data_IF_558517010031
#
_entry.id   IF_558517010031
#
_cell.length_a   1.000
_cell.length_b   1.000
_cell.length_c   1.000
_cell.angle_alpha   90.00
_cell.angle_beta   90.00
_cell.angle_gamma   90.00
#
_symmetry.space_group_name_H-M   'P 1'
#
loop_
_entity.id
_entity.type
_entity.pdbx_description
1 polymer ?
#
# COMPACT_ATOMS: atom_id res chain seq x y z
N UNK A 1 3.70 -4.17 -0.81
CA UNK A 1 3.58 -4.12 0.38
C UNK A 1 5.03 -2.83 0.86
N UNK A 2 5.12 -1.97 1.31
CA UNK A 2 5.66 -0.46 1.73
C UNK A 2 5.37 -1.31 3.46
N UNK A 3 7.32 -1.28 3.52
CA UNK A 3 7.04 -1.28 4.95
C UNK A 3 8.48 -0.60 5.10
N UNK A 4 7.44 0.54 6.06
CA UNK A 4 9.19 1.65 6.80
C UNK A 4 9.05 1.07 7.92
N UNK A 5 9.95 1.14 8.99
CA UNK A 5 10.28 0.70 9.91
C UNK A 5 11.15 1.31 10.61
N UNK A 6 10.23 2.17 11.80
CA UNK A 6 11.19 3.40 12.82
C UNK A 6 11.98 2.52 13.82
N UNK A 7 13.42 2.69 13.12
CA UNK A 7 14.11 1.56 14.60
C UNK A 7 13.92 3.12 15.55
N UNK A 8 13.77 2.99 16.64
CA UNK A 8 13.67 3.45 17.96
C UNK A 8 15.38 3.44 18.13
N UNK A 9 16.46 4.57 17.80
CA UNK A 9 17.49 4.53 18.33
C UNK A 9 17.70 4.83 19.68
N UNK A 10 18.27 3.83 20.29
CA UNK A 10 18.71 3.84 21.63
C UNK A 10 20.17 4.37 21.83
N UNK A 11 20.64 5.13 22.24
CA UNK A 11 21.78 5.78 22.39
C UNK A 11 22.40 5.10 23.49
N UNK A 12 23.49 5.07 22.81
CA UNK A 12 24.73 4.42 24.15
C UNK A 12 26.07 5.28 23.03
N UNK A 13 26.86 5.74 24.56
CA UNK A 13 28.06 6.76 24.18
C UNK A 13 29.45 6.13 23.85
N UNK A 14 29.91 7.06 23.42
CA UNK A 14 31.29 6.72 22.56
C UNK A 14 32.75 6.35 22.86
N UNK A 15 33.32 5.61 21.86
CA UNK A 15 34.82 5.35 22.09
C UNK A 15 35.27 5.51 20.82
N UNK A 16 36.24 6.09 20.32
CA UNK A 16 37.64 6.31 19.25
C UNK A 16 38.50 5.21 19.19
N UNK A 17 39.00 4.79 17.93
CA UNK A 17 39.91 4.73 16.96
C UNK A 17 40.54 4.48 15.65
N UNK A 18 40.82 5.49 15.09
CA UNK A 18 41.69 5.21 14.12
C UNK A 18 42.02 4.10 13.24
N UNK A 19 42.87 3.51 11.95
CA UNK A 19 42.95 4.73 10.80
C UNK A 19 43.37 3.46 10.03
N UNK A 20 43.07 3.81 8.51
CA UNK A 20 44.25 3.61 7.41
C UNK A 20 43.77 2.67 5.96
N UNK A 21 43.41 2.97 5.14
CA UNK A 21 44.53 2.14 4.38
C UNK A 21 43.78 1.32 2.67
N UNK A 22 43.65 1.25 1.80
CA UNK A 22 43.26 1.08 0.40
C UNK A 22 45.11 0.90 0.00
N UNK A 23 45.07 -0.15 -1.52
CA UNK A 23 44.43 -0.21 -2.55
C UNK A 23 44.88 -1.06 -3.20
N UNK A 24 44.38 -1.39 -4.15
CA UNK A 24 44.21 -1.95 -5.79
C UNK A 24 44.07 -3.62 -6.06
N UNK A 25 43.40 -4.18 -7.06
CA UNK A 25 43.49 -4.15 -8.49
C UNK A 25 42.64 -4.56 -9.37
N UNK A 26 42.39 -4.20 -10.85
CA UNK A 26 41.59 -4.50 -11.78
C UNK A 26 41.29 -5.49 -12.41
N UNK A 27 40.41 -6.45 -13.03
CA UNK A 27 39.70 -6.89 -14.16
C UNK A 27 40.61 -7.60 -14.96
N UNK A 28 40.41 -8.66 -15.70
CA UNK A 28 38.69 -8.95 -16.66
C UNK A 28 38.04 -10.28 -16.89
N UNK A 29 36.68 -10.15 -17.26
CA UNK A 29 35.75 -11.42 -18.55
C UNK A 29 36.13 -12.60 -18.41
N UNK A 30 34.82 -13.70 -18.05
CA UNK A 30 34.72 -13.98 -19.26
C UNK A 30 33.03 -14.36 -18.63
N UNK A 31 32.35 -14.46 -19.67
CA UNK A 31 30.99 -14.97 -19.81
C UNK A 31 31.13 -16.79 -20.07
N UNK A 32 30.17 -17.59 -18.81
CA UNK A 32 29.80 -18.52 -19.10
C UNK A 32 28.49 -18.40 -18.51
N UNK A 33 27.54 -18.88 -19.22
CA UNK A 33 25.91 -19.55 -19.15
C UNK A 33 25.86 -20.37 -18.25
N UNK A 34 25.15 -20.58 -17.11
CA UNK A 34 24.34 -21.46 -16.31
C UNK A 34 23.34 -22.02 -16.24
N UNK A 35 22.75 -22.93 -17.12
CA UNK A 35 21.92 -23.11 -17.38
C UNK A 35 20.91 -24.01 -16.33
N UNK A 36 19.79 -23.75 -16.42
CA UNK A 36 18.70 -25.03 -16.10
C UNK A 36 19.22 -25.55 -14.38
N UNK A 37 18.74 -25.02 -13.36
CA UNK A 37 18.66 -25.62 -12.42
C UNK A 37 17.05 -25.34 -11.36
N UNK A 38 16.10 -25.11 -11.75
CA UNK A 38 14.87 -25.02 -11.68
C UNK A 38 13.76 -26.69 -11.43
N UNK A 39 14.80 -27.58 -11.38
CA UNK A 39 13.77 -28.64 -10.65
C UNK A 39 14.61 -28.95 -9.59
N UNK A 40 13.82 -29.30 -8.93
CA UNK A 40 13.82 -29.82 -7.18
C UNK A 40 13.48 -29.31 -6.13
N UNK A 41 12.62 -28.28 -6.41
CA UNK A 41 12.09 -27.97 -4.72
C UNK A 41 10.62 -28.94 -4.84
N UNK A 42 10.75 -29.60 -4.34
CA UNK A 42 9.43 -30.04 -3.74
C UNK A 42 8.96 -30.18 -3.06
N UNK A 43 8.19 -28.61 -3.15
CA UNK A 43 7.43 -27.97 -1.84
C UNK A 43 5.92 -28.70 -1.91
N UNK A 44 6.23 -29.26 -0.26
CA UNK A 44 5.16 -30.33 0.04
C UNK A 44 4.19 -29.28 0.22
N UNK A 45 2.75 -29.17 0.28
CA UNK A 45 1.43 -28.68 0.69
C UNK A 45 1.29 -28.52 2.02
N UNK A 46 2.05 -27.94 2.83
CA UNK A 46 1.65 -27.84 4.34
C UNK A 46 0.25 -27.67 4.36
N UNK A 47 -0.76 -29.11 4.36
CA UNK A 47 -2.29 -28.92 5.14
C UNK A 47 -1.93 -28.59 6.62
N UNK A 48 -2.59 -27.45 7.36
CA UNK A 48 -2.54 -26.74 9.11
C UNK A 48 -2.86 -25.62 9.17
N UNK A 49 -3.62 -24.68 8.29
CA UNK A 49 -4.03 -23.71 8.55
C UNK A 49 -5.51 -23.40 8.62
N UNK A 50 -6.10 -24.05 9.67
CA UNK A 50 -7.48 -24.21 9.94
C UNK A 50 -8.29 -22.29 9.49
N UNK A 51 -9.16 -23.08 8.71
CA UNK A 51 -9.88 -21.75 8.59
C UNK A 51 -10.74 -21.01 10.08
N UNK A 52 -9.93 -20.16 10.81
CA UNK A 52 -10.97 -19.33 11.78
C UNK A 52 -11.67 -18.83 10.95
N UNK A 53 -12.95 -19.20 11.46
CA UNK A 53 -14.06 -18.11 11.03
C UNK A 53 -13.74 -17.13 12.00
N UNK A 54 -14.58 -15.85 11.58
CA UNK A 54 -14.36 -14.60 12.88
C UNK A 54 -15.20 -15.21 14.39
N UNK A 55 -16.00 -15.61 14.48
CA UNK A 55 -16.51 -16.50 15.33
C UNK A 55 -15.44 -17.58 16.17
N UNK A 56 -14.83 -18.66 15.59
CA UNK A 56 -14.24 -18.64 16.11
C UNK A 56 -12.98 -18.25 16.83
N UNK A 57 -12.72 -17.41 16.51
CA UNK A 57 -11.21 -16.20 16.82
C UNK A 57 -11.96 -15.67 18.40
N UNK A 58 -13.38 -14.81 17.76
CA UNK A 58 -13.45 -14.47 19.10
C UNK A 58 -13.98 -14.93 20.05
N UNK A 59 -14.27 -15.91 20.21
CA UNK A 59 -14.64 -17.08 21.21
C UNK A 59 -13.37 -17.74 21.82
N UNK A 60 -12.31 -18.22 21.16
CA UNK A 60 -11.39 -18.81 21.70
C UNK A 60 -10.56 -17.13 22.56
N UNK A 61 -10.65 -16.13 21.83
CA UNK A 61 -10.49 -14.71 22.82
C UNK A 61 -11.31 -14.75 24.12
N UNK A 62 -12.76 -15.02 24.06
CA UNK A 62 -13.39 -15.03 25.48
C UNK A 62 -13.05 -15.93 26.46
N UNK A 63 -12.35 -17.34 25.83
CA UNK A 63 -12.11 -18.31 26.56
C UNK A 63 -10.64 -18.38 27.28
N UNK A 64 -9.85 -17.73 26.81
CA UNK A 64 -8.46 -17.76 27.01
C UNK A 64 -8.52 -17.17 28.62
N UNK A 65 -8.22 -18.07 29.65
CA UNK A 65 -8.00 -17.46 30.65
C UNK A 65 -6.40 -16.56 30.97
N UNK A 66 -7.19 -15.69 31.41
CA UNK A 66 -6.29 -14.12 31.79
C UNK A 66 -5.39 -14.73 32.99
N UNK A 67 -3.68 -15.28 33.30
CA UNK A 67 -3.06 -15.38 34.20
C UNK A 67 -3.41 -14.16 34.74
N UNK A 68 -3.45 -14.51 36.20
CA UNK A 68 -3.71 -12.94 37.55
C UNK A 68 -2.18 -13.01 37.75
N UNK A 69 -1.47 -12.17 36.64
CA UNK A 69 0.13 -11.82 36.89
C UNK A 69 0.36 -11.06 37.90
N UNK A 70 1.39 -11.96 38.86
CA UNK A 70 2.31 -11.32 40.24
C UNK A 70 3.22 -10.27 39.48
N UNK A 71 2.64 -8.54 39.86
CA UNK A 71 3.93 -7.48 39.83
C UNK A 71 5.33 -7.58 39.94
N UNK A 72 6.03 -8.08 39.67
CA UNK A 72 7.60 -7.80 39.43
C UNK A 72 8.18 -7.45 38.23
N UNK A 73 8.89 -6.74 37.94
CA UNK A 73 10.13 -6.32 37.06
C UNK A 73 10.25 -7.40 35.66
N UNK A 74 9.85 -6.02 34.97
CA UNK A 74 10.14 -5.83 33.83
C UNK A 74 10.65 -6.80 32.70
N UNK A 75 9.59 -7.22 31.76
CA UNK A 75 9.35 -7.20 30.50
C UNK A 75 8.41 -7.04 29.34
N UNK A 76 8.39 -5.65 29.46
CA UNK A 76 7.53 -4.89 28.82
C UNK A 76 7.68 -5.16 27.57
N UNK A 77 7.02 -6.18 26.56
CA UNK A 77 6.67 -6.43 25.40
C UNK A 77 5.87 -5.35 24.64
N UNK A 78 6.79 -4.57 24.08
CA UNK A 78 6.12 -3.22 23.80
C UNK A 78 4.95 -2.88 23.22
N UNK A 79 4.16 -1.44 23.48
CA UNK A 79 2.80 -1.07 22.81
C UNK A 79 2.45 -1.56 21.35
N UNK A 80 3.31 -1.66 20.54
CA UNK A 80 3.32 -2.14 19.33
C UNK A 80 2.40 -3.31 18.58
N UNK A 81 2.41 -3.77 19.74
CA UNK A 81 1.86 -5.64 19.90
C UNK A 81 0.45 -5.42 19.90
N UNK A 82 -0.55 -4.94 20.77
CA UNK A 82 -1.57 -4.21 21.00
C UNK A 82 -2.32 -3.37 19.82
N UNK A 83 -1.81 -2.42 19.20
CA UNK A 83 -1.74 -1.95 18.07
C UNK A 83 -2.95 -2.75 16.91
N UNK A 84 -3.88 -1.94 16.66
CA UNK A 84 -4.54 -2.76 15.71
C UNK A 84 -4.25 -2.66 14.11
N UNK A 85 -4.48 -2.88 13.22
CA UNK A 85 -4.35 -2.99 11.59
C UNK A 85 -5.35 -1.82 11.27
N UNK A 86 -4.57 -0.84 10.21
CA UNK A 86 -4.96 0.39 9.28
C UNK A 86 -5.78 -0.46 8.43
N UNK A 87 -7.01 0.44 7.99
CA UNK A 87 -7.59 0.33 6.78
C UNK A 87 -7.79 1.22 6.13
N UNK A 88 -7.25 1.52 4.76
CA UNK A 88 -7.53 2.49 3.99
C UNK A 88 -8.60 2.27 2.80
N UNK A 89 -9.67 3.10 3.01
CA UNK A 89 -10.96 2.64 2.09
C UNK A 89 -11.70 3.75 1.68
N UNK A 90 -12.16 4.24 0.23
CA UNK A 90 -13.18 5.12 -0.04
C UNK A 90 -13.63 5.16 -0.77
N UNK A 91 -15.03 4.73 -1.06
CA UNK A 91 -15.90 4.52 -1.61
C UNK A 91 -15.47 5.65 -3.04
N UNK A 92 -15.61 6.86 -3.32
CA UNK A 92 -15.38 7.82 -4.75
C UNK A 92 -14.67 7.22 -5.45
N UNK A 93 -13.30 6.50 -4.67
CA UNK A 93 -12.25 5.72 -5.95
C UNK A 93 -13.22 5.30 -7.19
N UNK A 94 -14.42 4.48 -6.64
CA UNK A 94 -15.24 3.60 -7.69
C UNK A 94 -15.44 4.56 -8.58
N UNK A 95 -15.43 5.99 -8.93
CA UNK A 95 -16.19 6.30 -9.83
C UNK A 95 -14.67 6.50 -10.76
N UNK A 96 -13.95 6.28 -10.77
CA UNK A 96 -12.75 6.29 -12.35
C UNK A 96 -13.45 4.35 -12.69
N UNK A 97 -13.79 4.76 -14.03
CA UNK A 97 -14.33 3.29 -14.97
C UNK A 97 -14.66 3.74 -16.07
N UNK A 98 -14.53 2.62 -17.10
CA UNK A 98 -14.46 2.78 -18.13
C UNK A 98 -15.82 3.57 -18.99
N UNK A 99 -15.53 4.42 -20.04
CA UNK A 99 -16.66 4.91 -20.70
C UNK A 99 -17.32 4.23 -22.01
N UNK A 100 -16.14 2.90 -21.97
CA UNK A 100 -17.10 1.83 -22.79
C UNK A 100 -18.16 1.18 -21.99
N UNK A 101 -19.38 0.90 -22.20
CA UNK A 101 -20.51 0.05 -21.98
C UNK A 101 -20.52 -1.06 -22.46
N UNK A 102 -19.84 -1.71 -23.72
CA UNK A 102 -20.04 -2.86 -24.08
C UNK A 102 -19.15 -3.74 -23.79
N UNK A 103 -18.07 -3.53 -22.90
CA UNK A 103 -16.79 -4.24 -22.78
C UNK A 103 -16.54 -4.29 -20.64
N UNK A 104 -16.78 -5.50 -20.22
CA UNK A 104 -16.32 -5.23 -19.05
C UNK A 104 -15.09 -5.55 -18.82
N UNK A 105 -14.40 -4.26 -18.64
CA UNK A 105 -13.30 -4.01 -18.37
C UNK A 105 -12.76 -4.73 -16.91
N UNK A 106 -11.28 -5.55 -16.79
CA UNK A 106 -10.93 -6.57 -15.75
C UNK A 106 -10.33 -5.30 -14.62
N UNK A 107 -10.40 -3.96 -14.97
CA UNK A 107 -10.17 -3.03 -13.65
C UNK A 107 -11.43 -2.13 -13.82
N UNK A 108 -11.93 -2.79 -12.76
CA UNK A 108 -13.45 -2.40 -12.64
C UNK A 108 -13.75 -1.97 -11.20
N UNK A 109 -14.60 -1.06 -11.07
CA UNK A 109 -14.74 -0.42 -9.19
C UNK A 109 -15.43 -1.63 -8.58
N UNK A 110 -15.95 -2.88 -8.70
CA UNK A 110 -16.30 -3.68 -8.16
C UNK A 110 -14.81 -4.46 -7.22
N UNK A 111 -13.76 -4.67 -7.56
CA UNK A 111 -12.41 -4.93 -7.08
C UNK A 111 -12.42 -4.19 -6.10
N UNK A 112 -12.09 -3.28 -5.84
CA UNK A 112 -11.99 -2.46 -4.29
C UNK A 112 -13.11 -2.90 -3.48
N UNK A 113 -14.88 -2.96 -3.83
CA UNK A 113 -16.04 -2.77 -3.29
C UNK A 113 -16.12 -4.37 -2.66
N UNK A 114 -15.40 -5.56 -3.52
CA UNK A 114 -15.44 -6.78 -3.05
C UNK A 114 -14.72 -6.75 -2.09
N UNK A 115 -13.29 -6.78 -2.09
CA UNK A 115 -12.30 -6.32 -1.15
C UNK A 115 -12.94 -5.94 0.19
N UNK A 116 -13.57 -5.03 0.35
CA UNK A 116 -13.98 -4.06 1.28
C UNK A 116 -15.09 -4.98 1.90
N UNK A 117 -16.22 -5.04 1.27
CA UNK A 117 -17.24 -5.94 1.81
C UNK A 117 -16.68 -7.55 2.02
N UNK A 118 -15.81 -8.21 1.63
CA UNK A 118 -15.67 -9.57 2.35
C UNK A 118 -14.22 -8.94 3.33
N UNK A 119 -13.46 -7.96 3.97
CA UNK A 119 -13.61 -8.11 5.39
C UNK A 119 -14.70 -7.69 5.94
N UNK A 120 -15.34 -6.66 5.59
CA UNK A 120 -16.89 -6.09 6.66
C UNK A 120 -17.58 -7.73 6.62
N UNK A 121 -17.88 -8.59 6.32
CA UNK A 121 -18.25 -9.75 6.05
C UNK A 121 -17.70 -11.03 7.03
N UNK A 122 -16.22 -10.68 6.99
CA UNK A 122 -15.26 -11.69 8.25
C UNK A 122 -15.30 -10.56 9.32
N UNK A 123 -15.91 -9.30 9.88
CA UNK A 123 -16.36 -8.73 10.70
C UNK A 123 -14.74 -7.98 11.50
N UNK A 124 -14.01 -7.75 10.17
CA UNK A 124 -12.73 -7.05 10.38
C UNK A 124 -12.76 -5.47 10.72
N UNK A 125 -14.09 -5.04 9.86
CA UNK A 125 -14.95 -3.80 9.61
C UNK A 125 -15.99 -3.90 9.70
N UNK A 126 -16.88 -2.73 9.84
CA UNK A 126 -18.08 -2.41 9.76
C UNK A 126 -18.47 -1.60 8.38
N UNK A 127 -19.54 -2.12 7.76
CA UNK A 127 -20.20 -0.97 6.56
C UNK A 127 -20.05 0.21 6.88
N UNK A 128 -19.78 1.42 5.73
CA UNK A 128 -20.07 2.45 5.98
C UNK A 128 -21.48 2.61 6.66
N UNK A 129 -22.90 1.85 6.17
CA UNK A 129 -23.89 2.45 6.47
C UNK A 129 -24.61 1.83 7.73
N UNK A 130 -24.28 2.73 8.76
CA UNK A 130 -25.19 2.89 9.77
C UNK A 130 -24.28 2.70 11.09
N UNK A 131 -23.21 4.00 11.43
CA UNK A 131 -22.95 3.99 12.69
C UNK A 131 -22.26 5.41 12.45
N UNK A 132 -22.44 6.50 13.71
CA UNK A 132 -21.24 7.44 13.82
C UNK A 132 -19.77 7.07 14.09
N UNK A 133 -18.79 8.11 13.28
CA UNK A 133 -17.54 7.93 13.45
C UNK A 133 -17.05 7.70 14.62
N UNK A 134 -17.55 7.82 15.59
CA UNK A 134 -17.36 7.85 17.01
C UNK A 134 -17.95 6.62 17.74
N UNK A 135 -16.70 5.14 17.17
CA UNK A 135 -17.70 3.92 18.29
C UNK A 135 -16.68 2.48 17.50
N UNK A 136 -15.46 2.75 17.27
CA UNK A 136 -14.98 2.01 16.12
C UNK A 136 -13.67 0.83 17.67
N UNK A 137 -14.06 0.74 18.53
CA UNK A 137 -13.68 -0.13 20.12
C UNK A 137 -13.38 -1.79 19.34
N UNK A 138 -14.87 -1.44 19.06
CA UNK A 138 -14.55 -2.98 18.64
C UNK A 138 -14.22 -3.79 17.21
N UNK A 139 -14.01 -3.15 16.01
CA UNK A 139 -13.49 -3.70 14.99
C UNK A 139 -11.86 -3.64 15.03
N UNK A 140 -11.63 -4.75 14.69
CA UNK A 140 -10.14 -5.23 14.53
C UNK A 140 -9.40 -4.45 14.03
N UNK A 141 -10.12 -3.48 13.07
CA UNK A 141 -8.94 -3.01 11.96
C UNK A 141 -9.61 -1.09 12.06
N UNK A 142 -8.41 -0.30 12.19
CA UNK A 142 -9.43 0.90 12.50
C UNK A 142 -9.30 1.75 10.87
N UNK A 143 -10.14 2.26 10.53
CA UNK A 143 -10.12 3.11 9.40
C UNK A 143 -9.20 4.37 9.42
N UNK A 144 -8.46 4.35 8.38
CA UNK A 144 -7.85 5.11 7.86
C UNK A 144 -8.27 6.10 6.46
N UNK A 145 -8.32 7.61 6.78
CA UNK A 145 -9.46 8.35 5.75
C UNK A 145 -8.19 8.24 4.73
N UNK A 146 -8.79 8.34 3.51
CA UNK A 146 -7.91 8.59 1.97
C UNK A 146 -8.10 10.15 2.13
N UNK A 147 -7.29 11.02 2.23
CA UNK A 147 -7.24 12.14 1.16
C UNK A 147 -6.74 12.27 0.10
N UNK A 148 -6.98 13.76 -0.71
CA UNK A 148 -6.32 14.01 -2.25
C UNK A 148 -5.04 14.41 -1.73
N UNK A 149 -3.91 13.49 -2.46
CA UNK A 149 -2.23 13.87 -3.10
C UNK A 149 -2.52 15.19 -3.48
N UNK A 150 -1.54 15.79 -2.81
CA UNK A 150 -0.74 17.24 -3.15
C UNK A 150 -0.14 17.46 -4.24
N UNK A 151 -0.36 19.09 -5.29
CA UNK A 151 0.70 18.52 -6.50
C UNK A 151 2.24 18.23 -5.90
N UNK A 152 2.39 19.18 -4.27
CA UNK A 152 3.62 19.03 -3.93
C UNK A 152 4.38 17.47 -4.05
N UNK A 153 3.15 16.41 -3.28
CA UNK A 153 3.53 15.35 -3.38
C UNK A 153 3.49 14.75 -4.39
N UNK A 154 2.78 15.13 -5.26
CA UNK A 154 2.70 13.98 -6.65
C UNK A 154 4.27 14.58 -7.61
N UNK A 155 4.83 15.74 -7.66
CA UNK A 155 5.84 15.73 -7.95
C UNK A 155 7.03 15.28 -7.47
N UNK A 156 7.24 14.72 -6.18
CA UNK A 156 8.44 13.72 -5.92
C UNK A 156 8.29 12.54 -6.97
N UNK A 157 7.97 12.53 -7.55
CA UNK A 157 7.73 10.82 -8.64
C UNK A 157 7.63 11.57 -9.80
N UNK A 158 6.50 12.38 -10.03
CA UNK A 158 5.58 12.46 -11.74
C UNK A 158 6.33 14.26 -11.75
N UNK A 159 6.40 14.07 -13.22
CA UNK A 159 6.70 15.31 -14.14
C UNK A 159 5.53 16.71 -13.98
N UNK A 160 5.42 17.87 -13.25
CA UNK A 160 4.97 18.52 -13.66
C UNK A 160 3.60 18.43 -14.73
N UNK A 161 4.05 18.11 -16.06
CA UNK A 161 3.56 17.82 -17.02
C UNK A 161 2.77 16.81 -17.32
N UNK A 162 2.99 15.72 -16.32
CA UNK A 162 2.04 14.74 -16.20
C UNK A 162 0.96 15.22 -15.38
N UNK A 163 1.31 15.73 -14.16
CA UNK A 163 0.31 16.86 -13.52
C UNK A 163 -0.74 17.50 -13.81
N UNK A 164 -0.48 18.37 -15.06
CA UNK A 164 -1.03 19.02 -15.57
C UNK A 164 -2.07 18.75 -16.39
N UNK A 165 -1.48 17.44 -17.26
CA UNK A 165 -2.63 16.10 -17.88
C UNK A 165 -3.45 15.65 -17.39
N UNK A 166 -3.31 15.37 -16.28
CA UNK A 166 -4.34 14.84 -15.61
C UNK A 166 -5.43 15.62 -15.05
N UNK A 167 -4.78 16.96 -14.63
CA UNK A 167 -5.76 17.85 -14.23
C UNK A 167 -6.54 18.68 -15.43
N UNK A 168 -6.85 18.41 -17.16
CA UNK A 168 -7.61 18.42 -18.35
C UNK A 168 -8.54 17.51 -18.07
N UNK A 169 -8.39 16.16 -17.10
CA UNK A 169 -9.42 15.36 -17.85
C UNK A 169 -10.93 15.39 -17.07
N UNK A 170 -11.01 16.47 -16.19
CA UNK A 170 -12.81 16.54 -15.74
C UNK A 170 -13.00 17.47 -17.03
N UNK A 171 -12.24 17.89 -17.46
CA UNK A 171 -13.07 19.22 -18.59
C UNK A 171 -13.13 18.87 -19.91
N UNK A 172 -12.71 17.50 -20.20
CA UNK A 172 -12.82 16.96 -21.53
C UNK A 172 -14.14 16.31 -21.73
N UNK A 173 -14.65 16.34 -22.77
CA UNK A 173 -15.79 15.57 -23.69
C UNK A 173 -15.33 14.11 -23.60
N UNK A 174 -16.54 13.41 -24.20
CA UNK A 174 -16.74 12.09 -24.15
C UNK A 174 -15.63 11.11 -24.94
N UNK A 175 -15.64 11.98 -26.33
CA UNK A 175 -15.11 11.52 -27.50
C UNK A 175 -13.56 11.80 -27.26
N UNK A 176 -13.33 13.20 -26.79
CA UNK A 176 -12.01 13.00 -26.25
C UNK A 176 -11.08 12.21 -25.17
N UNK A 177 -11.95 11.61 -24.45
CA UNK A 177 -11.52 10.47 -23.21
C UNK A 177 -11.72 9.08 -23.90
N UNK A 178 -12.34 8.85 -24.89
CA UNK A 178 -12.53 7.97 -25.44
C UNK A 178 -11.15 7.39 -26.48
N UNK A 179 -10.54 8.86 -26.81
CA UNK A 179 -9.60 8.87 -28.05
C UNK A 179 -8.13 8.68 -26.97
N UNK A 180 -8.05 9.22 -25.91
CA UNK A 180 -6.83 9.25 -25.01
C UNK A 180 -6.77 7.76 -24.53
N UNK A 181 -7.92 7.21 -24.19
CA UNK A 181 -8.25 5.58 -23.48
C UNK A 181 -7.53 4.69 -24.75
N UNK A 182 -8.09 4.92 -25.77
CA UNK A 182 -7.64 3.87 -27.17
C UNK A 182 -6.12 3.90 -27.58
N UNK A 183 -5.90 5.52 -27.75
CA UNK A 183 -3.99 5.98 -27.61
C UNK A 183 -2.93 5.70 -26.58
N UNK A 184 -3.80 5.22 -25.64
CA UNK A 184 -3.28 5.24 -24.01
C UNK A 184 -2.79 3.46 -24.33
N UNK A 185 -1.56 3.18 -23.23
CA UNK A 185 -0.65 2.02 -23.11
C UNK A 185 -1.79 1.44 -21.77
N UNK A 186 -2.25 0.85 -22.36
CA UNK A 186 -3.47 -0.44 -21.41
C UNK A 186 -4.17 0.66 -20.47
N UNK A 187 -4.56 2.26 -20.25
CA UNK A 187 -5.59 2.80 -19.21
C UNK A 187 -5.93 3.42 -20.08
N UNK A 188 -7.82 3.73 -19.04
CA UNK A 188 -8.40 3.84 -19.68
C UNK A 188 -9.06 5.50 -18.57
N UNK A 189 -9.76 6.64 -19.31
CA UNK A 189 -9.92 7.82 -18.63
C UNK A 189 -11.48 8.22 -18.59
N UNK A 190 -11.89 8.49 -17.53
CA UNK A 190 -13.09 9.67 -17.58
C UNK A 190 -12.96 11.01 -16.57
N UNK A 191 -13.94 11.35 -16.45
CA UNK A 191 -13.98 12.93 -15.84
C UNK A 191 -13.42 12.48 -14.26
N UNK A 192 -13.92 11.33 -13.72
CA UNK A 192 -13.62 11.41 -12.37
C UNK A 192 -12.34 10.78 -11.91
N UNK A 193 -11.45 10.28 -13.11
CA UNK A 193 -10.05 9.75 -12.77
C UNK A 193 -8.95 10.36 -12.41
N UNK A 194 -9.38 11.75 -12.37
CA UNK A 194 -7.98 12.60 -11.23
C UNK A 194 -8.42 12.83 -10.01
N UNK A 195 -9.78 13.04 -9.92
CA UNK A 195 -10.02 13.03 -8.44
C UNK A 195 -9.84 11.58 -7.97
N UNK A 196 -10.13 10.41 -8.57
CA UNK A 196 -9.85 9.13 -8.01
C UNK A 196 -8.39 8.60 -7.91
N UNK A 197 -7.52 9.01 -8.83
CA UNK A 197 -6.19 8.57 -8.52
C UNK A 197 -5.38 9.81 -7.47
N UNK A 198 -5.77 10.81 -7.50
CA UNK A 198 -5.63 11.50 -6.02
C UNK A 198 -5.85 11.24 -4.67
N UNK A 199 -7.38 10.42 -4.56
CA UNK A 199 -7.67 9.52 -3.53
C UNK A 199 -6.64 7.88 -3.00
N UNK A 200 -6.48 8.23 -4.07
CA UNK A 200 -5.83 6.70 -4.62
C UNK A 200 -4.52 6.91 -3.94
N UNK A 201 -3.42 7.52 -4.26
CA UNK A 201 -2.33 7.90 -4.19
C UNK A 201 -2.50 8.44 -2.61
N UNK A 202 -3.03 9.59 -2.50
CA UNK A 202 -3.16 9.81 -1.10
C UNK A 202 -3.53 8.80 0.14
N UNK A 203 -4.51 8.21 0.05
CA UNK A 203 -5.49 6.75 0.55
C UNK A 203 -3.51 6.02 0.84
N UNK A 204 -2.94 6.19 0.12
CA UNK A 204 -1.50 5.16 0.29
C UNK A 204 -0.85 6.11 1.31
N UNK A 205 -0.39 7.24 0.96
CA UNK A 205 0.36 8.24 1.80
C UNK A 205 -0.12 7.92 3.38
N UNK A 206 -1.27 8.37 3.59
CA UNK A 206 -1.95 8.20 5.11
C UNK A 206 -1.63 6.97 5.28
N UNK A 207 -2.03 5.79 4.78
CA UNK A 207 -1.82 4.45 4.99
C UNK A 207 -0.51 4.33 6.29
N UNK A 208 0.95 4.99 4.59
CA UNK A 208 1.83 5.02 5.01
C UNK A 208 2.53 5.73 6.26
N UNK A 209 2.06 6.93 6.28
CA UNK A 209 1.97 7.61 8.09
C UNK A 209 1.75 7.17 8.96
N UNK A 210 0.27 6.72 8.89
CA UNK A 210 -0.54 5.82 10.22
C UNK A 210 0.49 4.54 10.70
N UNK A 211 0.91 4.10 10.10
CA UNK A 211 1.78 2.70 10.12
C UNK A 211 3.30 3.46 10.74
N UNK A 212 4.14 4.36 10.36
CA UNK A 212 5.32 5.31 9.98
C UNK A 212 4.74 5.86 11.17
N UNK A 213 4.14 6.97 12.39
CA UNK A 213 3.95 7.16 13.16
C UNK A 213 3.17 6.55 14.29
N UNK A 214 3.33 4.99 13.89
CA UNK A 214 3.03 4.35 15.40
C UNK A 214 1.15 4.34 15.58
N UNK A 215 0.64 4.70 14.96
CA UNK A 215 -0.80 5.29 14.99
C UNK A 215 -1.45 3.79 14.94
N UNK A 216 -1.50 2.84 13.59
CA UNK A 216 -1.21 1.15 13.67
C UNK A 216 -0.07 0.32 13.80
N UNK A 217 -0.10 -0.52 13.88
CA UNK A 217 0.69 -1.77 13.57
C UNK A 217 1.34 -1.74 12.44
N UNK A 218 0.25 -2.42 11.61
CA UNK A 218 0.73 -2.45 10.09
C UNK A 218 -1.14 -1.92 9.69
N UNK A 219 -0.98 -2.31 8.21
CA UNK A 219 -2.20 -1.52 7.60
C UNK A 219 -2.60 -2.13 5.65
N UNK A 220 -3.34 -2.14 5.55
CA UNK A 220 -3.86 -2.31 3.87
C UNK A 220 -5.11 -0.70 3.48
N UNK A 221 -3.91 -0.48 2.40
CA UNK A 221 -5.08 0.16 1.20
C UNK A 221 -5.89 -0.55 0.23
N UNK A 222 -6.78 -0.17 0.65
CA UNK A 222 -8.34 -1.15 -0.55
C UNK A 222 -7.97 0.30 -2.05
N UNK A 223 -7.07 -0.08 -2.99
CA UNK A 223 -7.43 1.67 -3.23
C UNK A 223 -7.24 1.10 -4.95
N UNK A 224 -7.91 2.30 -5.93
CA UNK A 224 -7.97 2.12 -7.34
C UNK A 224 -8.16 3.96 -7.44
N UNK A 225 -7.81 4.16 -8.84
CA UNK A 225 -6.64 3.52 -9.91
C UNK A 225 -5.33 2.86 -8.92
N UNK A 226 -4.49 1.73 -9.39
CA UNK A 226 -3.76 1.09 -9.61
C UNK A 226 -2.57 1.76 -9.51
N UNK A 227 -1.14 1.84 -9.35
CA UNK A 227 0.08 2.79 -9.70
C UNK A 227 1.00 2.13 -9.83
N UNK A 228 1.62 0.62 -9.87
CA UNK A 228 3.21 0.47 -9.62
C UNK A 228 3.80 0.42 -11.58
N UNK A 229 2.56 0.53 -12.21
CA UNK A 229 3.16 0.83 -14.04
C UNK A 229 2.95 2.49 -14.35
N UNK A 230 3.01 3.06 -13.43
CA UNK A 230 2.85 4.68 -13.81
C UNK A 230 4.27 5.40 -13.95
N UNK A 231 4.60 6.32 -14.82
CA UNK A 231 6.60 6.66 -15.03
C UNK A 231 5.81 7.99 -14.50
N UNK A 232 6.87 8.76 -14.19
CA UNK A 232 7.11 9.96 -14.04
C UNK A 232 6.47 11.43 -14.99
N UNK A 233 6.58 10.37 -16.21
CA UNK A 233 6.05 11.31 -17.23
C UNK A 233 4.36 10.97 -18.22
N UNK A 234 4.32 9.77 -17.42
CA UNK A 234 3.01 8.42 -18.34
C UNK A 234 1.77 8.20 -17.44
N UNK A 235 0.85 8.06 -17.80
CA UNK A 235 0.03 7.19 -17.51
C UNK A 235 -0.10 5.69 -17.98
N UNK A 236 0.09 4.30 -17.54
CA UNK A 236 -0.37 2.99 -18.63
C UNK A 236 -0.35 2.15 -17.42
N UNK A 237 -0.69 1.25 -17.83
CA UNK A 237 -0.71 -0.58 -17.15
C UNK A 237 -2.19 -0.10 -16.05
N UNK A 238 -3.53 1.10 -16.30
CA UNK A 238 -4.52 1.43 -15.40
C UNK A 238 -3.72 2.12 -14.64
N UNK A 239 -2.39 2.76 -14.07
CA UNK A 239 -2.11 3.71 -12.93
C UNK A 239 -1.68 4.80 -13.78
N UNK A 240 -2.83 5.85 -13.21
CA UNK A 240 -2.43 7.37 -13.23
C UNK A 240 -1.29 7.59 -12.47
N UNK A 241 -0.95 7.52 -10.94
CA UNK A 241 -0.27 7.61 -10.54
C UNK A 241 0.69 6.85 -10.02
N UNK A 242 1.86 6.87 -9.48
CA UNK A 242 2.76 5.68 -9.09
C UNK A 242 2.50 5.62 -7.32
N UNK A 243 1.64 5.50 -6.84
CA UNK A 243 0.88 5.62 -5.56
C UNK A 243 1.88 5.32 -4.58
N UNK A 244 2.80 4.22 -4.86
CA UNK A 244 3.64 3.41 -4.00
C UNK A 244 5.07 4.24 -4.26
N UNK A 245 5.42 4.40 -5.07
CA UNK A 245 7.02 5.21 -5.06
C UNK A 245 6.46 6.68 -4.13
N UNK A 246 5.13 7.34 -4.83
CA UNK A 246 5.25 8.94 -4.25
C UNK A 246 4.61 8.73 -2.65
N UNK A 247 4.25 7.61 -2.06
CA UNK A 247 4.38 7.26 -0.67
C UNK A 247 5.64 7.09 0.09
N UNK A 248 6.56 6.30 -0.62
CA UNK A 248 7.87 6.34 -0.07
C UNK A 248 8.71 7.60 -0.17
N UNK A 249 8.35 8.42 -1.14
CA UNK A 249 9.22 9.73 -1.25
C UNK A 249 8.66 10.80 -0.16
N UNK A 250 7.64 10.71 0.14
CA UNK A 250 6.81 11.74 1.25
C UNK A 250 7.49 10.73 2.32
N UNK A 251 7.19 9.60 2.60
CA UNK A 251 8.24 9.54 4.06
C UNK A 251 9.22 9.48 4.08
N UNK A 252 10.11 9.17 3.50
CA UNK A 252 11.20 10.01 3.35
C UNK A 252 11.82 10.92 3.49
N UNK A 253 10.80 11.80 3.01
CA UNK A 253 11.16 13.28 2.81
C UNK A 253 10.87 13.89 4.46
N UNK A 254 9.43 13.65 4.74
CA UNK A 254 8.93 14.51 6.39
C UNK A 254 9.82 13.41 7.25
N UNK A 255 10.63 12.63 6.76
CA UNK A 255 11.34 11.62 8.27
C UNK A 255 12.82 11.86 7.34
N UNK A 256 13.67 12.67 7.97
CA UNK A 256 14.99 12.43 7.73
C UNK A 256 15.67 10.84 8.35
N UNK A 257 14.90 10.09 9.22
CA UNK A 257 15.34 9.28 10.17
C UNK A 257 14.80 7.98 9.26
N UNK A 258 14.04 7.78 8.19
CA UNK A 258 13.76 6.93 7.90
C UNK A 258 14.49 6.56 6.37
N UNK A 259 15.92 6.44 6.93
CA UNK A 259 17.43 5.75 6.33
C UNK A 259 16.62 4.72 5.10
N UNK A 260 16.04 3.56 5.13
CA UNK A 260 15.69 2.77 4.50
C UNK A 260 14.06 2.46 4.35
N UNK A 261 14.02 2.47 2.45
CA UNK A 261 12.56 1.80 2.64
C UNK A 261 12.58 0.73 1.05
N UNK A 262 11.68 -0.43 2.08
CA UNK A 262 11.91 -1.51 1.40
C UNK A 262 10.41 -1.94 0.29
N UNK A 263 10.53 -2.15 -1.21
CA UNK A 263 9.73 -2.09 -1.51
C UNK A 263 9.33 -3.36 -2.65
N UNK A 264 8.15 -4.50 -1.73
CA UNK A 264 7.81 -6.00 -2.11
C UNK A 264 6.63 -5.90 -3.44
N UNK A 265 7.14 -5.79 -4.13
CA UNK A 265 6.48 -6.09 -5.69
C UNK A 265 5.95 -7.60 -6.35
N UNK A 266 4.89 -8.40 -5.76
CA UNK A 266 4.12 -9.19 -6.25
C UNK A 266 3.65 -9.52 -7.00
N UNK A 267 2.79 -8.60 -7.36
CA UNK A 267 1.82 -8.83 -8.91
C UNK A 267 2.52 -9.11 -9.95
N UNK A 268 1.69 -10.24 -10.57
CA UNK A 268 1.93 -10.80 -11.65
C UNK A 268 1.43 -10.25 -12.82
N UNK A 269 2.30 -10.00 -13.75
CA UNK A 269 1.72 -9.03 -15.09
C UNK A 269 1.45 -11.02 -15.97
N UNK A 270 0.04 -10.81 -16.04
CA UNK A 270 -0.54 -11.74 -16.93
C UNK A 270 0.55 -11.62 -18.59
N UNK A 271 1.24 -12.41 -19.26
CA UNK A 271 1.60 -12.84 -20.44
C UNK A 271 0.51 -12.22 -21.10
#
# INVERSE_FOLDING_TARGET
>A
MITASNRCLEDEPQASSLALQHPTDILPDTGHVLSNRIDHLKIRPRSGYAKLTPELFLQRRANAIRPKFSTDSYTRALPRSSLRTGLCYDVRMRFHATLDEEDVHPEDPRRIHVIYQALASAGLTKLPEGGSELENEDCLMVRIRAREVTEEEALLVHTSDHWRFLTTLPDLDKASLLNLTLTGDSVFYNNQSFTCAKLSCGGSIETCKAVWSGQVKNAIAVVRPPGHHAEPHKSMGFCLFNNVAVAARVIRQGNPECEKIMILDWYVHPE
#
